data_IF_334600544764
#
_entry.id   IF_334600544764
#
_cell.length_a   1.000
_cell.length_b   1.000
_cell.length_c   1.000
_cell.angle_alpha   90.00
_cell.angle_beta   90.00
_cell.angle_gamma   90.00
#
_symmetry.space_group_name_H-M   'P 1'
#
loop_
_entity.id
_entity.type
_entity.pdbx_description
1 polymer ?
#
# COMPACT_ATOMS: atom_id res chain seq x y z
N UNK A 1 38.63 -46.96 16.79
CA UNK A 1 37.03 -46.41 17.15
C UNK A 1 36.73 -44.61 16.24
N UNK A 2 36.18 -45.53 14.67
CA UNK A 2 35.98 -45.06 13.56
C UNK A 2 34.60 -44.91 13.07
N UNK A 3 33.77 -44.04 13.03
CA UNK A 3 32.45 -44.82 12.64
C UNK A 3 31.84 -44.33 11.18
N UNK A 4 31.54 -45.51 10.60
CA UNK A 4 31.36 -45.69 8.85
C UNK A 4 30.00 -44.60 8.33
N UNK A 5 30.20 -44.20 7.17
CA UNK A 5 29.44 -43.17 6.15
C UNK A 5 27.90 -44.37 6.09
N UNK A 6 26.90 -43.38 6.41
CA UNK A 6 25.74 -44.37 4.95
C UNK A 6 25.07 -42.99 4.25
N UNK A 7 25.31 -43.34 3.28
CA UNK A 7 24.57 -41.97 2.44
C UNK A 7 23.35 -42.53 1.91
N UNK A 8 21.91 -41.59 1.85
CA UNK A 8 21.11 -41.70 1.65
C UNK A 8 20.98 -40.41 0.81
N UNK A 9 20.93 -40.49 -0.77
CA UNK A 9 20.68 -40.56 -2.00
C UNK A 9 18.98 -39.95 -2.34
N UNK A 10 18.53 -39.12 -2.64
CA UNK A 10 17.18 -38.78 -3.01
C UNK A 10 17.29 -39.75 -4.66
N UNK A 11 15.94 -40.12 -4.78
CA UNK A 11 15.80 -40.54 -6.20
C UNK A 11 15.50 -39.12 -6.86
N UNK A 12 15.88 -39.18 -8.79
CA UNK A 12 16.15 -38.50 -9.49
C UNK A 12 14.55 -38.17 -9.57
N UNK A 13 14.54 -36.61 -9.95
CA UNK A 13 12.71 -36.28 -10.31
C UNK A 13 13.08 -36.46 -11.85
N UNK A 14 11.55 -37.28 -12.32
CA UNK A 14 11.48 -37.28 -13.66
C UNK A 14 10.65 -36.40 -13.38
N UNK A 15 11.11 -35.21 -14.64
CA UNK A 15 10.67 -34.14 -15.34
C UNK A 15 9.60 -34.97 -16.37
N UNK A 16 8.37 -34.98 -16.33
CA UNK A 16 7.85 -35.76 -17.91
C UNK A 16 7.69 -34.54 -18.70
N UNK A 17 8.13 -34.60 -19.70
CA UNK A 17 7.59 -33.68 -20.95
C UNK A 17 6.74 -33.70 -21.55
N UNK A 18 5.24 -34.05 -21.00
CA UNK A 18 3.98 -34.01 -21.40
C UNK A 18 3.40 -32.36 -21.56
N UNK A 19 3.20 -32.10 -22.66
CA UNK A 19 2.77 -30.36 -22.97
C UNK A 19 1.03 -30.65 -21.94
N UNK A 20 0.76 -30.11 -21.04
CA UNK A 20 -0.50 -29.78 -20.59
C UNK A 20 -1.40 -29.93 -21.71
N UNK A 21 -2.76 -30.53 -21.35
CA UNK A 21 -3.82 -30.39 -22.30
C UNK A 21 -4.10 -29.25 -22.54
N UNK A 22 -4.28 -28.91 -23.98
CA UNK A 22 -5.27 -27.59 -24.13
C UNK A 22 -6.78 -27.60 -23.81
N UNK A 23 -6.70 -27.08 -22.71
CA UNK A 23 -8.11 -26.28 -21.60
C UNK A 23 -8.23 -25.17 -22.24
N UNK A 24 -9.74 -24.91 -22.72
CA UNK A 24 -10.22 -23.88 -23.40
C UNK A 24 -9.54 -22.40 -23.51
N UNK A 25 -8.70 -22.12 -24.54
CA UNK A 25 -8.99 -21.11 -24.96
C UNK A 25 -9.94 -20.62 -24.65
N UNK A 26 -10.14 -19.62 -23.93
CA UNK A 26 -11.09 -18.41 -24.08
C UNK A 26 -10.51 -17.36 -25.16
N UNK A 27 -11.48 -16.50 -26.01
CA UNK A 27 -11.05 -16.32 -27.14
C UNK A 27 -10.76 -14.98 -26.52
N UNK A 28 -9.88 -14.52 -25.79
CA UNK A 28 -9.00 -13.71 -25.27
C UNK A 28 -8.35 -12.59 -26.84
N UNK A 29 -9.01 -11.26 -25.89
CA UNK A 29 -9.02 -10.27 -26.92
C UNK A 29 -7.62 -10.48 -27.68
N UNK A 30 -7.27 -10.60 -29.09
CA UNK A 30 -5.97 -10.83 -29.59
C UNK A 30 -5.06 -9.18 -29.33
N UNK A 31 -4.14 -10.08 -28.39
CA UNK A 31 -3.10 -8.92 -28.05
C UNK A 31 -2.47 -7.71 -29.18
N UNK A 32 -2.85 -6.35 -28.80
CA UNK A 32 -3.09 -5.77 -30.13
C UNK A 32 -1.23 -6.26 -31.15
N UNK A 33 -1.10 -6.30 -32.16
CA UNK A 33 -0.33 -6.61 -33.23
C UNK A 33 -0.06 -5.01 -33.43
N UNK A 34 0.92 -4.35 -32.76
CA UNK A 34 1.59 -3.09 -32.67
C UNK A 34 2.44 -3.24 -33.76
N UNK A 35 1.82 -2.69 -34.92
CA UNK A 35 2.68 -2.17 -36.52
C UNK A 35 3.02 -0.91 -36.53
N UNK A 36 3.82 -0.61 -35.58
CA UNK A 36 4.71 0.74 -35.31
C UNK A 36 5.14 1.07 -34.16
N UNK A 37 5.45 2.47 -33.64
CA UNK A 37 6.19 2.73 -32.63
C UNK A 37 4.94 3.17 -31.90
N UNK A 38 3.42 3.37 -31.94
CA UNK A 38 2.51 3.14 -30.90
C UNK A 38 1.14 2.73 -31.93
N UNK A 39 -0.01 2.34 -30.68
CA UNK A 39 -1.22 1.71 -31.04
C UNK A 39 -2.37 2.49 -29.79
N UNK A 40 -3.37 3.14 -30.30
CA UNK A 40 -4.37 3.71 -29.69
C UNK A 40 -5.47 2.17 -29.46
N UNK A 41 -6.27 1.84 -28.48
CA UNK A 41 -7.23 0.93 -28.18
C UNK A 41 -8.09 1.68 -27.38
N UNK A 42 -9.40 1.49 -28.26
CA UNK A 42 -10.52 2.21 -27.61
C UNK A 42 -11.34 0.64 -26.16
N UNK A 43 -11.15 1.61 -24.81
CA UNK A 43 -12.06 1.21 -24.02
C UNK A 43 -13.69 1.45 -23.79
N UNK A 44 -14.68 0.97 -22.86
CA UNK A 44 -15.54 1.32 -22.54
C UNK A 44 -15.32 2.94 -21.43
N UNK A 45 -15.38 4.24 -22.63
CA UNK A 45 -15.53 5.39 -21.40
C UNK A 45 -14.50 5.79 -21.70
N UNK A 46 -13.13 5.64 -21.91
CA UNK A 46 -11.64 6.11 -22.26
C UNK A 46 -10.87 4.97 -23.36
N UNK A 47 -9.84 5.57 -23.36
CA UNK A 47 -8.69 4.83 -24.21
C UNK A 47 -7.66 4.44 -23.74
N UNK A 48 -6.90 3.87 -24.11
CA UNK A 48 -5.58 3.78 -23.92
C UNK A 48 -4.41 3.83 -24.73
N UNK A 49 -3.18 4.48 -24.83
CA UNK A 49 -2.15 4.65 -25.94
C UNK A 49 -1.24 3.58 -25.30
N UNK A 50 -0.55 3.00 -26.18
CA UNK A 50 0.10 1.68 -26.03
C UNK A 50 1.13 2.00 -27.01
N UNK A 51 2.74 2.61 -26.03
CA UNK A 51 3.36 3.25 -27.21
C UNK A 51 4.60 2.20 -26.44
N UNK A 52 5.77 1.68 -27.83
CA UNK A 52 7.08 1.34 -27.88
C UNK A 52 8.27 1.97 -27.47
N UNK A 53 8.66 2.20 -26.55
CA UNK A 53 10.03 3.46 -26.23
C UNK A 53 11.09 2.32 -25.34
N UNK A 54 12.18 3.47 -25.33
CA UNK A 54 13.35 2.94 -24.43
C UNK A 54 13.50 4.12 -23.51
N UNK A 55 13.98 3.38 -22.34
CA UNK A 55 14.72 4.36 -20.87
C UNK A 55 15.94 3.98 -20.75
N UNK A 56 17.31 4.50 -21.50
CA UNK A 56 18.23 4.31 -21.52
C UNK A 56 18.48 3.11 -22.25
N UNK A 57 19.03 1.74 -21.66
CA UNK A 57 18.83 0.48 -22.75
C UNK A 57 17.32 -0.30 -22.68
N UNK A 58 16.81 0.15 -21.65
CA UNK A 58 15.63 -0.52 -21.29
C UNK A 58 14.58 -0.81 -21.97
N UNK A 59 14.34 -1.74 -23.22
CA UNK A 59 13.02 -1.56 -23.97
C UNK A 59 11.69 -2.00 -23.11
N UNK A 60 10.98 -0.67 -23.47
CA UNK A 60 9.41 -0.81 -22.35
C UNK A 60 8.31 -0.52 -23.74
N UNK A 61 7.08 -1.11 -23.20
CA UNK A 61 5.76 -1.22 -23.35
C UNK A 61 4.99 0.14 -22.25
N UNK A 62 4.48 1.13 -22.97
CA UNK A 62 4.36 2.07 -21.64
C UNK A 62 2.58 2.24 -22.47
N UNK A 63 1.40 1.64 -21.42
CA UNK A 63 0.16 2.15 -21.48
C UNK A 63 -0.20 3.43 -20.60
N UNK A 64 -0.84 4.21 -20.85
CA UNK A 64 -1.45 5.55 -20.51
C UNK A 64 -2.64 5.85 -20.94
N UNK A 65 -3.21 6.07 -20.52
CA UNK A 65 -4.79 6.44 -20.16
C UNK A 65 -5.25 7.23 -20.91
N UNK A 66 -6.14 7.85 -21.39
CA UNK A 66 -7.10 9.23 -22.01
C UNK A 66 -8.04 9.22 -21.43
N UNK A 67 -8.76 10.13 -21.03
CA UNK A 67 -10.28 9.96 -20.46
C UNK A 67 -10.76 9.54 -19.21
N UNK A 68 -9.77 8.97 -18.54
CA UNK A 68 -10.21 9.06 -17.13
C UNK A 68 -10.46 10.55 -16.58
N UNK A 69 -11.75 10.43 -15.91
CA UNK A 69 -12.49 11.72 -15.64
C UNK A 69 -11.67 12.73 -14.20
N UNK A 70 -10.78 11.59 -13.50
CA UNK A 70 -10.30 12.07 -12.80
C UNK A 70 -8.41 11.95 -13.03
N UNK A 71 -8.09 11.08 -13.08
CA UNK A 71 -6.17 11.27 -12.91
C UNK A 71 -6.10 10.06 -13.74
N UNK A 72 -5.25 10.04 -15.10
CA UNK A 72 -4.35 9.14 -15.90
C UNK A 72 -3.71 8.54 -15.30
N UNK A 73 -3.89 7.05 -15.62
CA UNK A 73 -2.49 5.68 -15.34
C UNK A 73 -1.78 5.36 -16.34
N UNK A 74 -0.18 5.52 -15.90
CA UNK A 74 0.62 4.85 -17.08
C UNK A 74 1.14 3.65 -16.33
N UNK A 75 1.09 2.65 -16.94
CA UNK A 75 2.11 1.05 -16.74
C UNK A 75 2.82 1.26 -17.62
N UNK A 76 4.30 0.77 -17.55
CA UNK A 76 5.45 0.84 -17.99
C UNK A 76 5.63 -0.92 -17.99
N UNK A 77 6.06 -1.73 -18.68
CA UNK A 77 6.31 -3.40 -18.61
C UNK A 77 7.74 -3.48 -20.31
N UNK A 78 8.79 -3.92 -19.65
CA UNK A 78 10.08 -4.57 -20.33
C UNK A 78 9.30 -5.23 -21.17
N UNK A 79 9.99 -4.94 -22.65
CA UNK A 79 9.37 -5.18 -23.76
C UNK A 79 10.51 -6.69 -24.07
N UNK A 80 11.44 -6.72 -23.75
CA UNK A 80 12.79 -7.77 -24.03
C UNK A 80 11.85 -9.11 -23.74
N UNK A 81 10.30 -9.67 -23.29
CA UNK A 81 9.77 -11.03 -23.49
C UNK A 81 8.63 -10.85 -24.08
N UNK A 82 7.79 -12.00 -24.58
CA UNK A 82 6.18 -11.90 -24.43
C UNK A 82 5.80 -11.65 -23.53
N UNK A 83 4.88 -10.69 -23.10
CA UNK A 83 3.89 -10.12 -22.30
C UNK A 83 2.50 -10.03 -22.80
N UNK A 84 1.72 -10.89 -21.96
CA UNK A 84 0.53 -10.34 -22.02
C UNK A 84 -0.08 -9.21 -21.38
N UNK A 85 -0.54 -8.35 -22.24
CA UNK A 85 -0.92 -6.60 -21.83
C UNK A 85 -2.26 -6.82 -21.20
N UNK A 86 -3.50 -8.04 -21.18
CA UNK A 86 -4.33 -7.81 -20.95
C UNK A 86 -4.94 -7.78 -19.68
N UNK A 87 -4.14 -8.70 -19.17
CA UNK A 87 -4.90 -8.43 -17.86
C UNK A 87 -4.54 -6.97 -17.08
N UNK A 88 -3.80 -5.99 -17.46
CA UNK A 88 -3.36 -4.62 -17.71
C UNK A 88 -4.70 -3.56 -17.93
N UNK A 89 -4.92 -4.07 -19.39
CA UNK A 89 -6.22 -3.39 -19.86
C UNK A 89 -7.42 -3.90 -18.59
N UNK A 90 -7.72 -4.81 -18.66
CA UNK A 90 -8.83 -5.12 -17.96
C UNK A 90 -8.83 -4.17 -16.84
N UNK A 91 -7.27 -4.38 -15.97
CA UNK A 91 -7.30 -3.62 -14.57
C UNK A 91 -7.98 -1.93 -14.99
N UNK A 92 -7.51 -1.37 -15.47
CA UNK A 92 -7.51 -0.23 -16.51
C UNK A 92 -8.92 0.13 -16.48
N UNK A 93 -8.97 -0.77 -17.30
CA UNK A 93 -10.82 -1.02 -17.28
C UNK A 93 -11.77 -0.76 -15.94
N UNK A 94 -11.36 -1.87 -15.31
CA UNK A 94 -12.26 -1.99 -14.05
C UNK A 94 -11.70 -0.87 -12.81
N UNK A 95 -10.49 0.25 -12.61
CA UNK A 95 -10.11 1.17 -12.37
C UNK A 95 -11.20 2.43 -12.72
N UNK A 96 -11.25 2.63 -14.22
CA UNK A 96 -11.97 3.29 -14.72
C UNK A 96 -13.98 3.18 -13.49
N UNK A 97 -14.52 2.00 -13.93
CA UNK A 97 -15.24 1.73 -13.61
C UNK A 97 -15.95 1.92 -12.15
N UNK A 98 -14.78 1.69 -11.24
CA UNK A 98 -14.99 1.86 -10.02
C UNK A 98 -14.94 3.33 -9.42
N UNK A 99 -14.50 4.03 -10.72
CA UNK A 99 -13.94 5.57 -10.57
C UNK A 99 -12.90 5.64 -9.23
N UNK A 100 -11.56 5.38 -9.32
CA UNK A 100 -10.83 5.39 -8.96
C UNK A 100 -10.38 6.89 -8.14
N UNK A 101 -10.55 6.85 -6.80
CA UNK A 101 -10.66 8.21 -6.31
C UNK A 101 -9.50 8.77 -5.56
N UNK A 102 -8.08 8.81 -6.10
CA UNK A 102 -7.26 9.06 -5.77
C UNK A 102 -6.81 10.39 -5.78
N UNK A 103 -6.83 10.82 -4.17
CA UNK A 103 -6.00 12.35 -4.23
C UNK A 103 -4.44 12.05 -4.39
N UNK A 104 -4.13 12.93 -4.81
CA UNK A 104 -2.22 12.88 -5.07
C UNK A 104 -1.35 12.07 -3.71
N UNK A 105 -0.65 11.28 -4.19
CA UNK A 105 -0.27 10.09 -3.07
C UNK A 105 0.15 8.57 -3.51
N UNK A 106 0.46 7.84 -2.60
CA UNK A 106 0.68 6.28 -3.12
C UNK A 106 -0.83 5.58 -2.68
N UNK A 107 -1.03 5.18 -3.77
CA UNK A 107 -2.19 3.70 -3.77
C UNK A 107 -1.93 2.76 -3.92
N UNK A 108 -2.92 1.87 -3.12
CA UNK A 108 -2.74 0.45 -3.68
C UNK A 108 -4.43 0.23 -4.06
N UNK A 109 -3.66 -1.08 -5.37
CA UNK A 109 -5.15 -1.72 -5.34
C UNK A 109 -4.50 -3.36 -5.70
N UNK A 110 -6.02 -3.43 -4.80
CA UNK A 110 -5.54 -5.15 -5.35
C UNK A 110 -6.41 -5.84 -6.53
N UNK A 111 -5.27 -6.52 -7.55
CA UNK A 111 -6.07 -6.13 -9.23
C UNK A 111 -6.81 -7.10 -9.35
N UNK A 112 -6.60 -8.32 -8.52
CA UNK A 112 -7.09 -9.77 -8.82
C UNK A 112 -6.66 -10.23 -7.65
N UNK A 113 -7.77 -10.75 -6.41
CA UNK A 113 -7.14 -11.77 -5.69
C UNK A 113 -6.40 -13.30 -6.10
N UNK A 114 -5.65 -13.55 -4.90
CA UNK A 114 -4.34 -14.50 -4.98
C UNK A 114 -4.97 -15.79 -5.81
N UNK A 115 -5.77 -16.24 -5.96
CA UNK A 115 -6.32 -16.75 -6.80
C UNK A 115 -6.55 -16.80 -8.47
N UNK A 116 -6.14 -15.59 -8.98
CA UNK A 116 -6.69 -14.86 -9.84
C UNK A 116 -5.32 -14.82 -10.82
N UNK A 117 -5.28 -14.46 -12.52
CA UNK A 117 -4.18 -14.89 -13.32
C UNK A 117 -3.15 -14.21 -13.12
N UNK A 118 -2.88 -13.04 -12.26
CA UNK A 118 -2.16 -12.22 -12.16
C UNK A 118 -1.86 -11.30 -13.22
N UNK A 119 -0.98 -10.46 -13.20
CA UNK A 119 -0.92 -9.65 -13.90
C UNK A 119 0.34 -10.28 -14.95
N UNK A 120 0.45 -9.73 -15.94
CA UNK A 120 1.69 -10.16 -17.10
C UNK A 120 2.04 -11.86 -17.07
N UNK A 121 0.43 -12.63 -17.44
CA UNK A 121 0.54 -13.37 -16.53
C UNK A 121 1.23 -14.78 -16.30
N UNK A 122 2.00 -13.50 -14.85
CA UNK A 122 2.47 -14.11 -13.88
C UNK A 122 1.58 -13.57 -12.44
N UNK A 123 1.15 -15.05 -11.61
CA UNK A 123 0.57 -14.98 -10.35
C UNK A 123 1.07 -14.63 -9.20
N UNK A 124 2.33 -13.94 -9.42
CA UNK A 124 2.54 -13.33 -8.82
C UNK A 124 2.91 -11.95 -8.05
N UNK A 125 2.32 -10.92 -9.54
CA UNK A 125 2.02 -9.67 -9.59
C UNK A 125 0.74 -9.60 -9.32
N UNK A 126 0.15 -9.24 -8.09
CA UNK A 126 -1.72 -8.74 -7.94
C UNK A 126 -1.41 -7.90 -7.41
N UNK A 127 -0.73 -6.87 -6.89
CA UNK A 127 -1.13 -5.45 -6.54
C UNK A 127 -0.48 -4.30 -7.66
N UNK A 128 -0.74 -3.51 -7.11
CA UNK A 128 -0.49 -1.89 -8.12
C UNK A 128 0.04 -1.00 -6.94
N UNK A 129 0.75 -0.92 -6.73
CA UNK A 129 1.82 0.84 -6.26
C UNK A 129 1.67 1.88 -6.93
N UNK A 130 0.68 2.98 -6.85
CA UNK A 130 0.71 4.12 -8.02
C UNK A 130 1.76 5.10 -7.47
N UNK A 131 2.82 5.48 -8.09
CA UNK A 131 3.73 6.56 -7.74
C UNK A 131 3.80 7.92 -8.55
N UNK A 132 4.17 8.96 -7.70
CA UNK A 132 3.40 10.42 -8.85
C UNK A 132 4.39 9.78 -10.35
N UNK A 133 3.46 10.82 -10.91
CA UNK A 133 3.69 11.07 -12.21
C UNK A 133 5.24 11.01 -13.12
N UNK A 134 5.52 10.62 -13.62
CA UNK A 134 7.06 10.36 -14.40
C UNK A 134 7.21 10.96 -16.22
N UNK A 135 7.87 11.79 -16.30
CA UNK A 135 7.56 12.07 -17.81
C UNK A 135 8.93 10.92 -18.61
N UNK A 136 8.20 10.03 -19.31
CA UNK A 136 9.26 9.37 -20.49
C UNK A 136 9.10 9.59 -21.36
N UNK A 137 10.47 10.01 -21.63
CA UNK A 137 10.71 10.70 -23.64
C UNK A 137 10.07 9.59 -24.15
N UNK A 138 9.46 10.29 -25.38
CA UNK A 138 8.89 9.44 -26.66
C UNK A 138 7.64 9.31 -26.10
N UNK A 139 6.85 9.27 -24.79
CA UNK A 139 5.36 8.92 -24.64
C UNK A 139 4.28 10.06 -23.60
N UNK A 140 3.70 10.81 -24.93
CA UNK A 140 2.84 11.93 -24.24
C UNK A 140 2.16 11.59 -23.16
N UNK A 141 1.69 12.52 -22.04
CA UNK A 141 0.76 12.26 -21.13
C UNK A 141 1.26 11.48 -19.69
N UNK A 142 2.26 10.66 -20.06
CA UNK A 142 3.19 10.38 -18.45
C UNK A 142 3.43 11.30 -17.79
N UNK A 143 3.64 12.49 -18.34
CA UNK A 143 4.34 14.03 -17.50
C UNK A 143 2.93 14.18 -15.93
N UNK A 144 1.48 13.49 -16.38
CA UNK A 144 0.45 13.33 -15.92
C UNK A 144 0.06 12.46 -15.42
N UNK A 145 0.19 11.18 -15.59
CA UNK A 145 -0.22 9.88 -15.52
C UNK A 145 0.28 9.21 -14.12
N UNK A 146 -0.41 9.01 -13.34
CA UNK A 146 0.16 8.53 -12.25
C UNK A 146 0.48 6.64 -12.61
N UNK A 147 2.09 6.71 -12.14
CA UNK A 147 2.97 5.61 -12.65
C UNK A 147 2.05 4.05 -11.90
N UNK A 148 1.83 3.29 -12.48
CA UNK A 148 1.43 2.24 -11.70
C UNK A 148 2.27 1.08 -11.56
N UNK A 149 2.77 0.56 -10.72
CA UNK A 149 3.84 -0.16 -10.51
C UNK A 149 3.62 -1.22 -9.88
N UNK A 150 3.60 -3.03 -10.63
CA UNK A 150 3.69 -3.94 -10.10
C UNK A 150 4.23 -4.36 -9.20
N UNK A 151 3.45 -4.98 -7.83
CA UNK A 151 4.42 -5.78 -6.89
C UNK A 151 3.72 -7.01 -6.71
N UNK A 152 5.08 -8.13 -5.93
CA UNK A 152 4.53 -9.29 -5.62
C UNK A 152 3.72 -9.62 -4.55
N UNK A 153 3.62 -10.63 -3.82
CA UNK A 153 2.81 -11.28 -3.00
C UNK A 153 3.27 -10.87 -1.30
N UNK A 154 4.52 -11.06 -1.59
CA UNK A 154 5.61 -10.69 -0.59
C UNK A 154 6.16 -9.02 -0.45
N UNK A 155 6.11 -8.14 -1.69
CA UNK A 155 6.50 -7.18 -1.48
C UNK A 155 5.27 -6.45 -1.26
N UNK A 156 3.74 -6.88 -1.55
CA UNK A 156 2.30 -6.62 -0.73
C UNK A 156 2.41 -6.42 0.69
N UNK A 157 2.61 -7.64 0.94
CA UNK A 157 2.62 -7.87 2.72
C UNK A 157 3.80 -6.51 3.09
N UNK A 158 5.04 -6.75 2.71
CA UNK A 158 6.08 -5.46 2.83
C UNK A 158 5.91 -4.03 2.60
N UNK A 159 4.87 -3.88 1.87
CA UNK A 159 4.50 -2.23 1.61
C UNK A 159 4.09 -2.04 2.77
N UNK A 160 2.97 -2.90 3.46
CA UNK A 160 2.17 -2.26 4.68
C UNK A 160 3.26 -2.38 5.60
N UNK A 161 4.31 -3.17 6.20
CA UNK A 161 5.66 -2.85 6.93
C UNK A 161 5.96 -1.60 7.04
N UNK A 162 6.71 -1.28 5.86
CA UNK A 162 7.78 -0.43 5.18
C UNK A 162 7.01 0.76 5.05
N UNK A 163 5.85 1.12 4.53
CA UNK A 163 5.58 1.93 3.33
C UNK A 163 6.10 2.38 2.09
N UNK A 164 5.31 2.76 1.40
CA UNK A 164 5.55 3.12 0.22
C UNK A 164 6.27 3.44 -0.40
N UNK A 165 7.37 4.71 0.17
CA UNK A 165 8.56 5.49 -0.20
C UNK A 165 10.04 4.42 -0.02
N UNK A 166 9.78 4.17 0.68
CA UNK A 166 10.97 2.62 1.26
C UNK A 166 10.38 1.45 0.54
N UNK A 167 9.40 0.88 -0.31
CA UNK A 167 9.43 -0.24 -1.63
C UNK A 167 9.49 0.73 -2.85
N UNK A 168 9.25 1.83 -2.60
CA UNK A 168 10.07 2.49 -4.43
C UNK A 168 11.17 2.72 -4.76
N UNK A 169 11.63 2.67 -2.96
CA UNK A 169 13.04 3.23 -2.93
C UNK A 169 13.98 1.92 -2.89
N UNK A 170 13.17 0.75 -2.60
CA UNK A 170 13.75 -0.21 -2.83
C UNK A 170 13.91 -1.25 -4.72
N UNK A 171 12.51 -0.48 -4.70
CA UNK A 171 12.24 -1.16 -6.63
C UNK A 171 13.46 -0.52 -7.19
N UNK A 172 13.72 1.03 -6.61
CA UNK A 172 14.80 1.49 -7.41
C UNK A 172 16.52 1.10 -7.92
N UNK A 173 16.20 0.99 -6.27
CA UNK A 173 17.78 0.33 -6.08
C UNK A 173 18.08 -0.84 -7.14
N UNK A 174 16.93 -2.34 -7.64
CA UNK A 174 17.03 -3.44 -7.75
C UNK A 174 17.13 -2.82 -9.38
N UNK A 175 16.77 -1.87 -9.95
CA UNK A 175 17.09 -1.38 -11.34
C UNK A 175 18.15 -0.48 -11.53
N UNK A 176 18.67 0.07 -10.92
CA UNK A 176 19.44 1.18 -11.00
C UNK A 176 19.12 2.42 -10.98
N UNK A 177 18.11 2.90 -10.41
CA UNK A 177 17.01 3.89 -10.77
C UNK A 177 16.99 4.80 -9.66
N UNK A 178 16.80 5.87 -9.86
CA UNK A 178 16.11 6.88 -8.51
C UNK A 178 14.80 8.09 -8.56
N UNK A 179 14.21 7.62 -7.46
CA UNK A 179 13.97 7.62 -6.47
C UNK A 179 13.50 5.24 -6.45
N UNK A 180 12.78 5.61 -7.85
CA UNK A 180 12.01 4.08 -8.02
C UNK A 180 12.52 3.58 -9.72
N UNK A 181 11.93 2.48 -10.26
CA UNK A 181 11.70 2.09 -11.49
C UNK A 181 10.42 2.27 -11.64
N UNK A 182 9.75 3.10 -12.96
CA UNK A 182 8.96 3.57 -13.49
C UNK A 182 8.42 2.33 -14.57
N UNK A 183 8.78 0.91 -14.20
CA UNK A 183 8.20 -0.26 -15.19
C UNK A 183 8.52 -1.32 -14.58
N UNK A 184 7.35 -2.36 -14.51
CA UNK A 184 7.17 -3.78 -14.36
C UNK A 184 8.55 -4.69 -15.10
N UNK A 185 9.47 -5.18 -14.40
CA UNK A 185 9.75 -6.35 -14.69
C UNK A 185 9.66 -7.79 -14.66
N UNK A 186 8.97 -8.45 -15.21
CA UNK A 186 8.16 -9.74 -15.03
C UNK A 186 8.92 -10.66 -14.48
N UNK A 187 10.20 -10.38 -14.66
CA UNK A 187 11.66 -11.29 -14.44
C UNK A 187 12.65 -11.29 -13.44
N UNK A 188 12.26 -9.72 -12.69
CA UNK A 188 12.71 -9.39 -11.33
C UNK A 188 12.78 -10.11 -10.65
N UNK A 189 13.86 -10.80 -9.67
CA UNK A 189 13.95 -11.24 -8.46
C UNK A 189 12.86 -10.56 -7.15
N UNK A 190 12.56 -11.29 -6.49
CA UNK A 190 11.40 -10.84 -5.60
C UNK A 190 12.51 -9.84 -4.65
N UNK A 191 12.10 -8.87 -4.32
CA UNK A 191 12.90 -7.63 -3.08
C UNK A 191 12.88 -8.50 -2.21
N UNK A 192 11.90 -8.95 -1.55
CA UNK A 192 12.07 -9.77 -0.40
C UNK A 192 12.06 -11.07 -1.05
N UNK A 193 12.71 -12.04 -0.07
CA UNK A 193 12.98 -13.18 0.22
C UNK A 193 11.58 -13.64 0.86
N UNK A 194 10.95 -14.75 0.94
CA UNK A 194 10.09 -15.31 1.21
C UNK A 194 10.04 -15.91 2.48
N UNK A 195 11.49 -15.81 2.99
CA UNK A 195 11.54 -16.64 4.55
C UNK A 195 12.26 -15.22 5.03
N UNK A 196 12.75 -13.97 4.46
CA UNK A 196 13.50 -12.64 5.06
C UNK A 196 12.37 -12.55 6.58
N UNK A 197 12.73 -13.07 7.57
CA UNK A 197 12.27 -12.40 8.67
C UNK A 197 12.34 -11.08 9.29
N UNK A 198 12.00 -9.98 9.28
CA UNK A 198 11.40 -8.97 10.16
C UNK A 198 11.84 -8.79 11.52
N UNK A 199 13.39 -8.90 11.69
CA UNK A 199 13.77 -8.21 13.00
C UNK A 199 14.42 -7.31 13.31
N UNK A 200 13.86 -5.99 14.10
CA UNK A 200 14.39 -5.01 14.08
C UNK A 200 13.62 -4.14 14.72
N UNK A 201 13.88 -2.88 15.34
CA UNK A 201 13.11 -2.10 16.14
C UNK A 201 12.25 -0.78 15.23
N UNK A 202 13.13 -0.67 14.19
CA UNK A 202 12.19 0.03 13.29
C UNK A 202 11.04 -0.54 12.75
N UNK A 203 10.83 -1.52 12.71
CA UNK A 203 9.55 -2.43 12.09
C UNK A 203 8.47 -2.86 13.01
N UNK A 204 9.17 -2.82 14.13
CA UNK A 204 8.26 -2.58 15.93
C UNK A 204 7.71 -1.18 16.59
N UNK A 205 8.52 -0.73 16.02
CA UNK A 205 8.09 0.58 16.81
C UNK A 205 6.31 1.20 15.95
N UNK A 206 5.82 1.90 17.06
CA UNK A 206 4.45 2.75 16.53
C UNK A 206 5.27 3.28 15.12
N UNK A 207 3.55 3.07 14.35
CA UNK A 207 4.05 4.08 12.62
C UNK A 207 2.66 5.13 13.08
N UNK A 208 3.72 6.19 12.53
CA UNK A 208 2.21 7.33 11.84
C UNK A 208 2.97 8.13 10.48
N UNK A 209 2.30 7.44 9.44
CA UNK A 209 2.05 8.03 8.24
C UNK A 209 2.15 9.46 8.15
N UNK A 210 3.17 10.37 7.25
CA UNK A 210 2.98 11.37 6.88
C UNK A 210 3.72 11.82 5.47
N UNK A 211 2.46 12.37 4.74
CA UNK A 211 2.79 12.05 3.24
C UNK A 211 3.46 13.61 3.17
N UNK A 212 3.38 14.27 3.88
CA UNK A 212 4.14 15.60 3.55
C UNK A 212 5.59 15.42 4.40
N UNK A 213 5.64 14.40 4.86
CA UNK A 213 7.25 14.51 6.05
C UNK A 213 8.61 14.38 4.87
N UNK A 214 9.28 15.21 4.46
CA UNK A 214 10.04 15.08 4.01
C UNK A 214 11.48 15.30 5.45
N UNK A 215 12.39 14.39 4.12
CA UNK A 215 13.72 13.84 5.21
C UNK A 215 15.26 13.90 4.13
N UNK A 216 15.86 15.07 4.69
CA UNK A 216 16.67 15.06 3.78
C UNK A 216 18.04 15.45 4.40
N UNK A 217 19.74 14.99 4.23
CA UNK A 217 20.56 15.17 4.87
C UNK A 217 21.73 15.84 3.89
N UNK A 218 22.25 17.32 3.99
CA UNK A 218 22.42 18.18 3.59
C UNK A 218 24.13 18.96 4.34
N UNK A 219 25.22 18.39 3.94
CA UNK A 219 26.46 18.58 4.22
C UNK A 219 26.98 18.01 6.23
N UNK A 220 26.25 17.06 6.25
CA UNK A 220 25.92 16.85 7.98
C UNK A 220 24.95 17.07 8.56
N UNK A 221 23.88 18.49 8.26
CA UNK A 221 22.61 19.38 8.80
C UNK A 221 21.71 17.76 8.18
N UNK A 222 20.97 17.77 9.20
CA UNK A 222 19.62 16.68 9.01
C UNK A 222 18.34 17.94 8.93
N UNK A 223 17.73 17.88 8.07
CA UNK A 223 16.69 18.85 7.44
C UNK A 223 15.24 17.60 7.33
N UNK A 224 14.09 18.45 8.42
CA UNK A 224 12.77 18.02 8.20
C UNK A 224 12.29 19.02 8.06
N UNK A 225 10.94 18.66 6.61
CA UNK A 225 10.09 19.10 6.37
C UNK A 225 8.64 18.31 7.23
N UNK A 226 7.51 19.49 7.29
CA UNK A 226 6.56 17.89 7.53
C UNK A 226 5.48 19.29 7.53
N UNK A 227 4.32 18.83 6.59
CA UNK A 227 3.17 19.98 6.50
C UNK A 227 2.42 19.61 8.13
N UNK A 228 1.56 20.75 8.33
CA UNK A 228 0.85 20.99 9.33
C UNK A 228 -0.18 20.50 9.75
N UNK A 229 -0.83 19.97 8.21
CA UNK A 229 -2.08 18.44 8.48
C UNK A 229 -1.93 17.86 8.84
N UNK A 230 -0.52 17.21 8.56
CA UNK A 230 0.14 15.72 8.94
C UNK A 230 1.08 15.92 10.28
N UNK A 231 1.75 16.73 10.92
CA UNK A 231 2.08 17.48 12.14
C UNK A 231 0.90 16.91 12.98
N UNK A 232 -0.18 17.80 12.92
CA UNK A 232 -1.71 18.41 13.56
C UNK A 232 -2.12 16.35 13.74
N UNK A 233 -2.79 15.76 12.97
CA UNK A 233 -2.46 14.10 12.92
C UNK A 233 -1.71 13.41 13.61
N UNK A 234 -0.42 13.71 13.69
CA UNK A 234 0.33 12.88 14.13
C UNK A 234 0.83 13.19 15.99
N UNK A 235 0.49 14.68 16.30
CA UNK A 235 0.63 15.32 17.39
C UNK A 235 -0.73 15.01 18.36
N UNK A 236 -2.15 14.70 17.81
CA UNK A 236 -3.52 13.75 17.84
C UNK A 236 -3.63 12.06 18.31
N UNK A 237 -2.51 11.77 17.37
CA UNK A 237 -2.39 10.01 18.02
C UNK A 237 -1.55 10.12 19.70
N UNK A 238 -2.65 10.25 20.30
CA UNK A 238 -2.31 10.17 21.90
C UNK A 238 -1.27 9.29 22.20
N UNK A 239 0.07 8.74 21.57
CA UNK A 239 0.70 7.35 21.75
C UNK A 239 2.40 8.77 21.69
N UNK A 240 1.80 9.92 21.32
CA UNK A 240 3.15 11.49 21.65
C UNK A 240 2.89 12.15 22.74
N UNK A 241 1.68 11.90 23.51
CA UNK A 241 1.59 12.52 25.07
C UNK A 241 2.73 12.05 25.74
N UNK A 242 3.52 11.49 25.57
CA UNK A 242 4.43 11.25 26.12
C UNK A 242 5.48 10.57 25.62
N UNK A 243 7.41 11.33 25.87
CA UNK A 243 8.11 10.41 25.24
C UNK A 243 8.05 8.62 25.34
N UNK A 244 8.58 8.98 23.62
CA UNK A 244 8.79 7.13 23.45
C UNK A 244 9.58 7.13 22.12
N UNK A 245 9.23 5.68 21.53
CA UNK A 245 10.09 5.67 20.24
C UNK A 245 8.12 5.95 19.29
N UNK A 246 9.05 6.39 18.21
CA UNK A 246 8.00 6.58 17.55
C UNK A 246 8.80 6.64 15.74
N UNK A 247 8.31 5.92 15.31
CA UNK A 247 8.32 5.89 13.61
C UNK A 247 7.14 6.80 12.27
N UNK A 248 7.71 7.64 12.07
CA UNK A 248 7.26 8.09 11.04
C UNK A 248 7.41 8.36 9.55
N UNK A 249 6.96 7.43 8.99
CA UNK A 249 6.65 7.14 7.38
C UNK A 249 6.83 8.58 6.19
N UNK A 250 7.74 8.82 5.81
CA UNK A 250 7.82 9.97 4.78
C UNK A 250 7.42 9.86 3.36
N UNK A 251 7.34 10.75 2.81
CA UNK A 251 7.22 11.05 1.44
C UNK A 251 8.51 11.40 0.59
N UNK A 252 8.64 11.59 -0.83
CA UNK A 252 9.67 11.78 -1.55
C UNK A 252 10.18 13.17 -1.01
N UNK A 253 11.49 13.51 -0.78
CA UNK A 253 11.80 14.87 -1.21
C UNK A 253 12.04 15.51 -2.26
N UNK A 254 11.74 16.43 -2.83
CA UNK A 254 11.37 16.59 -4.56
C UNK A 254 13.16 17.13 -4.85
N UNK A 255 13.74 18.29 -4.10
CA UNK A 255 15.29 18.40 -3.92
C UNK A 255 16.25 17.42 -4.08
N UNK A 256 15.61 16.25 -3.48
CA UNK A 256 16.69 14.95 -3.23
C UNK A 256 17.58 14.49 -4.43
N UNK A 257 18.66 14.24 -4.98
CA UNK A 257 19.37 14.00 -6.12
C UNK A 257 20.01 12.24 -5.95
N UNK A 258 19.72 12.02 -4.43
CA UNK A 258 19.55 9.86 -4.09
C UNK A 258 18.91 9.61 -2.88
N UNK A 259 18.71 8.72 -2.43
CA UNK A 259 18.03 8.12 -1.75
C UNK A 259 18.77 7.23 -0.93
N UNK A 260 18.63 7.28 0.40
CA UNK A 260 19.35 5.92 1.21
C UNK A 260 18.10 4.60 1.10
N UNK A 261 18.75 4.17 1.10
CA UNK A 261 17.92 2.65 0.49
C UNK A 261 18.54 1.59 1.80
N UNK A 262 18.11 0.85 2.69
CA UNK A 262 18.92 -0.46 3.44
C UNK A 262 17.97 -1.53 2.29
N UNK A 263 19.00 -2.19 2.15
CA UNK A 263 18.90 -4.11 1.53
C UNK A 263 18.61 -4.41 2.46
N UNK A 264 17.82 -5.74 2.16
CA UNK A 264 17.62 -6.76 3.35
C UNK A 264 19.12 -7.03 3.23
N UNK A 265 20.27 -7.21 2.35
CA UNK A 265 21.80 -7.51 2.98
C UNK A 265 22.49 -6.36 3.39
N UNK A 266 22.46 -5.79 3.99
CA UNK A 266 22.93 -4.89 4.08
C UNK A 266 22.82 -3.04 3.91
N UNK A 267 23.60 -2.10 3.64
CA UNK A 267 23.45 -0.69 3.59
C UNK A 267 23.71 -0.18 2.16
N UNK A 268 23.04 0.47 1.26
CA UNK A 268 23.20 1.15 0.06
C UNK A 268 22.48 2.51 -0.30
N UNK A 269 23.69 3.22 -0.49
CA UNK A 269 23.28 4.42 -1.43
C UNK A 269 22.83 4.65 -2.76
N UNK A 270 21.68 4.97 -3.10
CA UNK A 270 21.67 5.38 -4.39
C UNK A 270 21.76 6.69 -4.65
N UNK A 271 22.66 6.83 -5.51
CA UNK A 271 22.81 8.49 -5.81
C UNK A 271 22.30 8.72 -7.26
N UNK A 272 21.43 9.47 -7.44
CA UNK A 272 21.51 10.25 -8.81
C UNK A 272 22.71 10.95 -9.48
N UNK A 273 22.72 12.22 -9.04
CA UNK A 273 23.77 13.27 -9.14
C UNK A 273 24.94 13.18 -8.22
N UNK A 274 25.83 13.16 -7.79
CA UNK A 274 26.59 13.75 -6.71
C UNK A 274 26.86 15.12 -6.31
N UNK A 275 26.51 14.77 -4.94
CA UNK A 275 26.82 16.25 -4.15
C UNK A 275 25.65 17.01 -3.75
N UNK A 276 24.23 16.42 -4.13
CA UNK A 276 22.97 16.92 -3.71
C UNK A 276 22.96 16.59 -2.12
N UNK A 277 21.33 16.77 -1.92
CA UNK A 277 20.85 16.35 -0.49
C UNK A 277 20.57 14.94 -0.97
N UNK A 278 20.77 14.30 0.09
CA UNK A 278 20.57 12.71 0.41
C UNK A 278 18.75 12.63 1.16
N UNK A 279 17.97 12.10 0.07
CA UNK A 279 16.53 11.64 0.75
C UNK A 279 17.29 10.46 1.85
N UNK A 280 16.16 10.25 2.97
CA UNK A 280 16.03 9.56 3.79
C UNK A 280 14.24 8.88 4.14
N UNK A 281 13.86 7.72 4.11
CA UNK A 281 12.75 7.35 3.54
C UNK A 281 11.93 7.30 5.00
N UNK A 282 12.32 8.00 5.84
CA UNK A 282 11.28 8.83 6.99
C UNK A 282 11.97 8.87 8.13
N UNK A 283 11.70 9.29 9.76
CA UNK A 283 12.42 9.89 10.66
C UNK A 283 11.63 8.35 11.49
N UNK A 284 12.91 8.10 12.31
CA UNK A 284 12.90 7.73 13.37
C UNK A 284 13.19 8.46 14.98
N UNK A 285 12.35 8.12 15.50
CA UNK A 285 12.62 9.41 17.45
C UNK A 285 12.40 8.42 18.03
N UNK A 286 13.35 8.28 18.94
CA UNK A 286 13.32 7.57 20.43
C UNK A 286 14.28 8.05 21.63
N UNK A 287 13.90 7.73 22.63
CA UNK A 287 14.19 8.57 24.25
C UNK A 287 15.19 7.92 24.43
N UNK A 288 16.60 8.86 25.11
CA UNK A 288 17.86 8.36 25.20
C UNK A 288 18.83 9.83 25.24
N UNK A 289 19.99 9.00 25.42
CA UNK A 289 20.94 9.96 25.25
C UNK A 289 20.96 11.02 24.07
N UNK A 290 21.26 12.22 23.45
CA UNK A 290 20.76 12.85 22.70
C UNK A 290 21.81 12.65 21.07
N UNK A 291 21.35 12.19 20.30
CA UNK A 291 22.05 11.35 19.36
C UNK A 291 21.14 11.92 17.67
N UNK A 292 22.30 11.88 17.18
CA UNK A 292 21.36 11.95 15.62
C UNK A 292 22.31 11.31 14.82
N UNK A 293 21.53 9.65 13.58
CA UNK A 293 22.53 9.06 13.19
C UNK A 293 21.39 8.62 11.76
N UNK A 294 21.57 7.44 12.03
CA UNK A 294 20.56 6.48 11.01
C UNK A 294 20.45 5.08 11.63
N UNK A 295 19.42 4.84 10.97
CA UNK A 295 18.94 3.33 11.05
C UNK A 295 17.92 2.94 10.09
N UNK A 296 19.07 2.09 9.95
CA UNK A 296 18.45 1.53 8.61
C UNK A 296 18.57 2.53 7.56
N UNK A 297 17.54 2.66 6.67
CA UNK A 297 17.26 4.30 5.24
C UNK A 297 16.59 4.90 6.36
N UNK A 298 16.65 5.01 7.62
CA UNK A 298 15.43 6.12 7.80
C UNK A 298 16.85 7.15 9.18
N UNK A 299 16.51 8.41 9.03
CA UNK A 299 17.06 9.72 10.46
C UNK A 299 16.51 8.96 11.32
N UNK A 300 17.60 8.84 12.46
CA UNK A 300 17.56 8.68 13.93
C UNK A 300 17.40 9.84 14.85
N UNK A 301 16.78 10.26 15.98
CA UNK A 301 16.99 11.48 16.87
C UNK A 301 16.50 11.00 17.76
N UNK A 302 17.50 10.92 18.58
CA UNK A 302 17.33 10.05 19.87
C UNK A 302 17.14 11.91 21.18
N UNK A 303 16.25 11.63 21.60
CA UNK A 303 16.28 12.94 22.91
C UNK A 303 15.75 12.16 23.94
N UNK A 304 16.25 13.14 25.22
CA UNK A 304 15.93 12.89 26.43
C UNK A 304 14.65 13.33 26.34
N UNK A 305 13.65 12.95 27.68
CA UNK A 305 12.41 13.05 27.63
C UNK A 305 12.23 14.71 27.64
N UNK A 306 13.08 15.59 28.37
CA UNK A 306 12.94 17.01 28.94
C UNK A 306 12.91 17.51 27.74
N UNK A 307 13.16 17.16 26.47
CA UNK A 307 13.54 17.87 25.04
C UNK A 307 12.47 17.37 24.38
N UNK A 308 11.49 16.90 24.57
CA UNK A 308 10.66 15.92 23.72
C UNK A 308 9.38 16.96 23.01
N UNK A 309 9.29 17.80 23.92
CA UNK A 309 8.57 18.87 23.71
C UNK A 309 8.60 19.86 23.06
N UNK A 310 10.35 20.03 23.20
CA UNK A 310 10.76 21.19 22.32
C UNK A 310 10.63 20.73 20.70
N UNK A 311 11.13 19.23 20.93
CA UNK A 311 11.20 18.86 19.06
C UNK A 311 9.94 19.14 18.35
N UNK A 312 8.56 19.01 19.10
CA UNK A 312 7.71 19.12 18.57
C UNK A 312 7.45 20.36 17.78
N UNK A 313 7.63 21.21 18.90
CA UNK A 313 7.50 22.62 18.97
C UNK A 313 8.37 23.37 17.74
N UNK A 314 9.97 22.86 17.89
CA UNK A 314 10.71 22.87 16.46
C UNK A 314 10.10 22.96 15.55
N UNK A 315 9.41 21.97 15.09
CA UNK A 315 8.64 21.06 13.72
C UNK A 315 7.42 22.35 13.61
N UNK A 316 6.60 22.83 14.55
CA UNK A 316 5.87 23.76 14.28
C UNK A 316 6.08 24.73 13.65
N UNK A 317 6.70 25.50 14.90
CA UNK A 317 7.78 26.89 14.25
C UNK A 317 8.58 26.91 13.43
N UNK A 318 9.26 26.24 12.74
CA UNK A 318 9.82 25.70 11.81
C UNK A 318 11.47 26.44 12.04
N UNK A 319 11.56 26.23 13.21
CA UNK A 319 13.01 26.44 13.64
C UNK A 319 14.57 25.66 13.10
N UNK A 320 15.25 25.50 14.25
CA UNK A 320 15.96 24.70 14.17
C UNK A 320 16.41 24.32 15.84
N UNK A 321 17.18 22.98 15.88
CA UNK A 321 17.60 22.76 17.09
C UNK A 321 18.90 21.90 17.04
N UNK A 322 19.83 21.92 17.81
CA UNK A 322 21.03 21.02 17.98
C UNK A 322 21.03 19.67 18.77
N UNK A 323 20.89 18.28 18.42
CA UNK A 323 20.70 17.50 18.84
C UNK A 323 22.25 16.43 19.04
N UNK A 324 23.11 16.03 20.08
CA UNK A 324 24.22 15.14 19.66
C UNK A 324 25.21 16.02 18.68
N UNK A 325 25.51 17.35 19.04
CA UNK A 325 26.20 18.49 17.98
C UNK A 325 25.57 18.01 16.72
N UNK A 326 24.79 17.83 15.68
CA UNK A 326 24.14 18.16 14.85
C UNK A 326 22.97 18.87 14.75
N UNK A 327 23.09 19.72 13.51
CA UNK A 327 21.58 20.58 13.40
C UNK A 327 20.75 19.75 12.53
N UNK A 328 19.48 20.23 13.74
CA UNK A 328 18.48 19.95 12.81
C UNK A 328 17.41 20.95 12.17
N UNK A 329 17.07 21.22 10.84
CA UNK A 329 16.56 22.21 10.63
C UNK A 329 15.32 21.87 10.07
N UNK A 330 14.04 22.58 10.78
CA UNK A 330 12.88 22.44 10.36
C UNK A 330 12.30 23.10 9.39
N UNK A 331 11.77 22.92 8.30
CA UNK A 331 11.79 23.58 6.93
C UNK A 331 10.36 23.52 6.56
N UNK A 332 9.89 24.11 5.29
CA UNK A 332 8.67 24.07 4.72
C UNK A 332 8.67 22.71 3.55
N UNK A 333 7.68 22.23 3.57
CA UNK A 333 7.70 20.92 2.31
C UNK A 333 7.94 22.01 1.18
N UNK A 334 8.55 20.94 0.57
CA UNK A 334 8.91 21.57 -0.95
C UNK A 334 7.76 21.54 -2.07
N UNK A 335 7.08 20.48 -1.32
CA UNK A 335 5.36 20.09 -2.11
C UNK A 335 4.36 21.13 -1.63
N UNK A 336 4.23 22.13 -2.52
CA UNK A 336 2.76 22.11 -2.10
C UNK A 336 1.96 20.86 -2.36
N UNK A 337 1.19 20.51 -1.15
CA UNK A 337 0.14 19.82 -1.19
C UNK A 337 -0.64 20.50 -1.52
N UNK A 338 -1.22 20.63 -3.21
CA UNK A 338 -2.13 20.85 -3.45
C UNK A 338 -3.54 20.53 -2.56
N UNK A 339 -4.25 20.96 -1.71
CA UNK A 339 -5.40 20.51 -1.75
C UNK A 339 -5.56 20.47 -2.40
N UNK A 340 -6.80 18.73 -2.66
CA UNK A 340 -7.40 17.84 -3.73
C UNK A 340 -8.52 18.97 -4.48
N UNK A 341 -8.18 19.17 -5.84
CA UNK A 341 -8.87 20.46 -6.14
C UNK A 341 -10.36 20.31 -5.81
N UNK A 342 -11.35 21.57 -5.30
CA UNK A 342 -12.63 21.39 -5.17
C UNK A 342 -12.93 20.75 -5.95
N UNK A 343 -13.74 19.39 -5.63
CA UNK A 343 -14.54 18.72 -6.06
C UNK A 343 -15.60 19.36 -6.62
N UNK A 344 -16.13 19.51 -7.90
CA UNK A 344 -17.26 19.59 -8.45
C UNK A 344 -18.74 19.27 -7.92
N UNK A 345 -18.95 20.19 -7.65
CA UNK A 345 -20.30 19.94 -6.86
C UNK A 345 -21.50 19.15 -7.21
N UNK A 346 -21.23 18.07 -7.59
CA UNK A 346 -22.37 16.84 -7.64
C UNK A 346 -23.80 17.40 -6.80
N UNK A 347 -24.83 17.24 -7.12
CA UNK A 347 -25.60 17.84 -6.19
C UNK A 347 -26.05 16.27 -5.50
N UNK A 348 -25.67 16.21 -4.24
CA UNK A 348 -25.51 15.47 -3.05
C UNK A 348 -27.39 15.05 -3.34
N UNK A 349 -27.27 14.11 -3.81
CA UNK A 349 -28.59 13.03 -3.73
C UNK A 349 -28.08 12.53 -2.03
N UNK A 350 -29.51 12.98 -1.09
CA UNK A 350 -28.97 12.45 0.29
C UNK A 350 -29.49 11.08 0.55
N UNK A 351 -30.08 10.46 -0.61
CA UNK A 351 -30.21 9.30 -0.22
C UNK A 351 -29.35 7.86 -0.25
N UNK A 352 -27.98 8.70 -0.60
CA UNK A 352 -26.41 7.68 -0.90
C UNK A 352 -25.51 8.05 -0.17
N UNK A 353 -25.53 7.39 1.10
CA UNK A 353 -24.33 7.41 1.97
C UNK A 353 -23.27 6.34 1.63
N UNK A 354 -22.52 6.23 1.02
CA UNK A 354 -21.16 5.17 1.06
C UNK A 354 -20.59 4.78 2.18
N UNK A 355 -20.11 4.01 2.48
CA UNK A 355 -20.23 3.22 4.00
C UNK A 355 -18.50 3.26 4.68
N UNK A 356 -18.00 2.80 5.30
CA UNK A 356 -17.14 3.61 6.29
C UNK A 356 -16.43 2.04 6.34
N UNK A 357 -14.91 1.78 6.80
CA UNK A 357 -14.42 0.39 6.92
C UNK A 357 -13.60 0.64 8.29
N UNK A 358 -13.70 -0.05 9.20
CA UNK A 358 -12.83 0.14 10.12
C UNK A 358 -12.10 -1.21 10.54
N UNK A 359 -10.63 -0.53 10.82
CA UNK A 359 -9.57 -1.56 11.21
C UNK A 359 -9.39 -1.18 12.71
N UNK A 360 -9.73 -2.51 13.53
CA UNK A 360 -8.99 -2.46 14.77
C UNK A 360 -7.44 -3.20 15.27
N UNK A 361 -6.92 -2.62 15.85
CA UNK A 361 -5.88 -3.30 16.75
C UNK A 361 -6.13 -4.51 17.65
N UNK A 362 -5.15 -5.12 17.88
CA UNK A 362 -5.46 -6.45 18.70
C UNK A 362 -5.89 -6.23 20.20
N UNK A 363 -5.13 -4.77 19.94
CA UNK A 363 -5.24 -3.94 21.75
C UNK A 363 -6.68 -3.47 21.76
N UNK A 364 -7.25 -2.71 20.55
CA UNK A 364 -8.52 -2.36 20.89
C UNK A 364 -9.30 -3.71 20.47
N UNK A 365 -9.50 -4.35 20.17
CA UNK A 365 -9.96 -5.83 20.24
C UNK A 365 -10.08 -6.04 21.43
N UNK A 366 -8.93 -6.38 21.82
CA UNK A 366 -8.87 -6.97 23.49
C UNK A 366 -9.32 -6.53 24.50
N UNK A 367 -9.27 -4.85 24.10
CA UNK A 367 -9.77 -3.73 25.49
C UNK A 367 -11.71 -3.79 25.56
N UNK A 368 -12.31 -4.65 23.66
CA UNK A 368 -13.53 -5.13 23.94
C UNK A 368 -13.78 -6.29 24.84
N UNK A 369 -13.14 -6.98 25.21
CA UNK A 369 -13.21 -8.50 24.96
C UNK A 369 -12.99 -8.57 26.69
N UNK A 370 -12.93 -7.30 27.05
CA UNK A 370 -12.65 -7.88 29.02
C UNK A 370 -14.11 -7.77 29.53
N UNK A 371 -15.18 -7.86 28.83
CA UNK A 371 -16.39 -7.61 29.05
C UNK A 371 -16.98 -9.38 29.21
N UNK A 372 -17.22 -9.76 30.19
CA UNK A 372 -17.98 -11.24 30.56
C UNK A 372 -18.82 -11.38 29.45
N UNK A 373 -20.40 -10.81 29.25
CA UNK A 373 -21.41 -10.61 28.45
C UNK A 373 -21.34 -10.87 26.92
N UNK A 374 -20.23 -10.41 26.38
CA UNK A 374 -19.59 -10.33 24.93
C UNK A 374 -19.34 -11.84 24.64
N UNK A 375 -18.99 -12.51 25.69
CA UNK A 375 -18.61 -13.77 25.11
C UNK A 375 -18.90 -14.83 24.93
N UNK A 376 -20.63 -14.38 25.00
CA UNK A 376 -21.45 -15.53 25.45
C UNK A 376 -22.34 -15.02 23.76
N UNK A 377 -21.79 -13.85 23.27
CA UNK A 377 -22.67 -13.02 21.96
C UNK A 377 -21.90 -13.65 21.09
N UNK A 378 -20.62 -13.55 21.15
CA UNK A 378 -19.87 -13.34 19.72
C UNK A 378 -19.11 -14.95 19.93
N UNK A 379 -19.86 -15.98 19.66
CA UNK A 379 -19.45 -17.52 19.26
C UNK A 379 -19.30 -16.86 17.87
N UNK A 380 -17.38 -16.87 16.71
CA UNK A 380 -17.22 -16.81 15.37
C UNK A 380 -17.14 -15.60 14.94
N UNK A 381 -16.79 -14.26 15.09
CA UNK A 381 -15.71 -13.37 14.01
C UNK A 381 -14.15 -14.64 14.04
N UNK A 382 -14.15 -15.48 12.81
CA UNK A 382 -12.70 -15.46 12.61
C UNK A 382 -12.51 -14.47 11.55
N UNK A 383 -11.32 -13.71 11.26
CA UNK A 383 -9.85 -13.73 11.51
C UNK A 383 -9.37 -15.32 10.56
N UNK A 384 -8.65 -15.05 9.56
CA UNK A 384 -8.60 -16.46 8.61
C UNK A 384 -7.38 -17.33 9.34
N UNK A 385 -7.96 -18.33 9.72
CA UNK A 385 -7.05 -19.90 10.16
C UNK A 385 -6.75 -20.67 8.89
N UNK A 386 -5.71 -20.95 8.09
CA UNK A 386 -5.08 -21.77 7.22
C UNK A 386 -4.73 -23.14 7.84
N UNK A 387 -5.34 -23.74 7.10
CA UNK A 387 -4.50 -25.33 7.25
C UNK A 387 -3.49 -25.75 6.60
N UNK A 388 -2.58 -26.04 7.63
CA UNK A 388 -1.55 -25.98 7.37
C UNK A 388 -0.99 -27.48 6.18
N UNK A 389 -1.50 -28.04 5.78
CA UNK A 389 -1.25 -29.37 5.16
C UNK A 389 -2.07 -29.38 4.15
N UNK A 390 -3.40 -28.52 3.77
CA UNK A 390 -3.84 -28.52 2.78
C UNK A 390 -4.14 -27.47 1.57
N UNK A 391 -4.21 -26.02 2.41
CA UNK A 391 -4.21 -24.90 1.60
C UNK A 391 -4.91 -24.22 0.58
N UNK A 392 -6.40 -24.97 0.90
CA UNK A 392 -7.60 -25.01 -0.25
C UNK A 392 -8.39 -24.15 0.27
N UNK A 393 -9.54 -23.30 0.62
CA UNK A 393 -10.85 -22.69 1.36
C UNK A 393 -11.56 -23.50 0.23
N UNK A 394 -12.77 -23.84 1.51
CA UNK A 394 -14.51 -24.27 0.99
C UNK A 394 -15.08 -23.03 0.56
N UNK A 395 -16.75 -23.41 -0.34
CA UNK A 395 -16.94 -22.22 -0.53
C UNK A 395 -18.15 -22.08 0.37
N UNK A 396 -18.04 -21.11 1.75
CA UNK A 396 -18.45 -21.14 3.06
C UNK A 396 -19.25 -19.90 2.47
N UNK A 397 -21.25 -19.49 2.98
CA UNK A 397 -21.72 -18.89 3.32
C UNK A 397 -21.30 -17.28 3.58
N UNK A 398 -21.69 -16.54 2.84
CA UNK A 398 -21.47 -15.07 3.55
C UNK A 398 -22.69 -14.36 3.41
N UNK A 399 -23.06 -13.50 4.57
CA UNK A 399 -23.88 -12.62 4.89
C UNK A 399 -23.28 -10.93 5.10
N UNK A 400 -23.90 -9.78 4.56
CA UNK A 400 -23.74 -8.87 4.78
C UNK A 400 -24.82 -8.17 5.32
N UNK A 401 -25.04 -7.30 6.62
CA UNK A 401 -25.99 -7.21 7.02
C UNK A 401 -26.19 -5.65 7.31
N UNK A 402 -26.85 -4.87 6.52
CA UNK A 402 -26.81 -3.33 6.77
C UNK A 402 -27.40 -2.79 7.74
N UNK A 403 -26.70 -2.36 8.44
CA UNK A 403 -27.89 -1.72 9.54
C UNK A 403 -27.86 -0.17 9.78
N UNK A 404 -28.92 0.26 9.62
CA UNK A 404 -29.35 2.09 9.30
C UNK A 404 -30.04 2.45 10.89
N UNK A 405 -29.15 3.27 11.41
CA UNK A 405 -29.56 3.85 12.58
C UNK A 405 -30.18 5.44 12.04
N UNK A 406 -31.54 5.11 13.00
CA UNK A 406 -32.43 6.67 12.38
C UNK A 406 -31.97 7.61 13.83
N UNK A 407 -32.17 8.71 13.77
CA UNK A 407 -32.08 9.85 14.57
C UNK A 407 -33.06 9.78 15.50
N UNK A 408 -34.23 9.37 15.24
CA UNK A 408 -35.08 8.34 16.63
C UNK A 408 -34.74 7.76 17.71
N UNK A 409 -33.33 7.15 17.13
CA UNK A 409 -32.40 5.97 17.75
C UNK A 409 -33.26 4.74 17.71
N UNK A 410 -34.12 4.55 17.15
CA UNK A 410 -34.54 3.28 16.04
C UNK A 410 -33.62 2.85 15.06
N UNK A 411 -33.29 1.61 15.25
CA UNK A 411 -32.47 0.49 14.17
C UNK A 411 -33.20 -0.04 12.87
N UNK A 412 -32.77 -0.14 12.04
CA UNK A 412 -33.21 -0.78 10.33
C UNK A 412 -32.25 -2.07 10.36
N UNK A 413 -32.20 -3.15 10.29
CA UNK A 413 -31.85 -4.37 9.83
C UNK A 413 -32.04 -4.88 8.45
N UNK A 414 -31.22 -4.57 7.70
CA UNK A 414 -31.19 -5.27 6.18
C UNK A 414 -30.46 -6.05 5.97
N UNK A 415 -30.80 -7.72 6.61
CA UNK A 415 -29.71 -8.61 5.65
C UNK A 415 -29.36 -8.80 4.29
N UNK A 416 -28.46 -8.92 3.52
CA UNK A 416 -28.39 -9.71 2.22
C UNK A 416 -27.47 -10.90 2.38
N UNK A 417 -27.97 -11.61 1.88
CA UNK A 417 -26.99 -13.40 2.03
C UNK A 417 -26.62 -13.22 0.25
N UNK A 418 -25.27 -13.97 0.88
CA UNK A 418 -24.47 -14.23 -0.69
C UNK A 418 -24.15 -15.66 -0.33
N UNK A 419 -25.16 -16.75 -1.73
CA UNK A 419 -24.82 -18.26 -1.49
C UNK A 419 -24.96 -18.77 0.05
N UNK A 420 -26.30 -18.79 0.41
CA UNK A 420 -26.87 -19.10 1.96
C UNK A 420 -28.34 -19.57 1.73
N UNK A 421 -29.37 -20.26 2.39
CA UNK A 421 -30.89 -20.15 2.73
C UNK A 421 -31.01 -18.48 2.77
N UNK A 422 -32.40 -18.57 2.34
CA UNK A 422 -33.26 -16.86 2.61
C UNK A 422 -33.06 -16.51 4.34
N UNK A 423 -33.34 -17.41 5.30
CA UNK A 423 -34.11 -17.32 6.28
C UNK A 423 -33.46 -18.48 7.18
N UNK A 424 -32.27 -18.31 7.40
CA UNK A 424 -31.09 -18.96 8.49
C UNK A 424 -31.97 -19.18 9.55
N UNK A 425 -32.15 -20.05 10.57
CA UNK A 425 -32.84 -20.26 12.00
C UNK A 425 -32.35 -20.03 13.24
N UNK A 426 -30.97 -19.64 12.85
CA UNK A 426 -29.88 -18.39 13.55
C UNK A 426 -29.94 -16.89 13.42
N UNK A 427 -30.64 -16.60 12.53
CA UNK A 427 -30.52 -15.44 12.08
C UNK A 427 -31.85 -14.25 13.20
N UNK A 428 -32.65 -14.93 13.41
CA UNK A 428 -33.94 -14.51 14.78
C UNK A 428 -33.23 -14.04 16.15
N UNK A 429 -32.51 -15.19 16.32
CA UNK A 429 -31.57 -14.69 17.39
C UNK A 429 -30.98 -13.49 17.21
N UNK A 430 -29.47 -13.53 16.00
CA UNK A 430 -28.57 -12.53 16.04
C UNK A 430 -29.57 -11.34 16.05
N UNK A 431 -30.74 -11.15 14.75
CA UNK A 431 -31.57 -9.74 14.87
C UNK A 431 -32.02 -9.46 16.19
N UNK A 432 -32.47 -9.88 17.11
CA UNK A 432 -32.82 -9.78 18.21
C UNK A 432 -31.86 -8.90 19.49
N UNK A 433 -30.94 -9.84 19.03
CA UNK A 433 -29.33 -9.35 19.91
C UNK A 433 -29.10 -8.31 19.56
N UNK A 434 -28.65 -7.92 18.11
CA UNK A 434 -28.10 -5.95 17.41
C UNK A 434 -29.16 -5.15 17.89
N UNK A 435 -30.75 -5.63 17.94
CA UNK A 435 -31.92 -4.70 18.30
C UNK A 435 -31.77 -4.26 19.70
N UNK A 436 -30.95 -5.14 20.62
CA UNK A 436 -30.42 -4.56 21.60
C UNK A 436 -29.61 -3.58 22.38
N UNK A 437 -28.62 -3.81 21.18
CA UNK A 437 -27.69 -2.69 21.70
C UNK A 437 -27.98 -1.04 21.43
N UNK A 438 -28.20 -0.64 22.28
CA UNK A 438 -28.23 0.95 22.62
C UNK A 438 -27.81 1.62 21.17
N UNK A 439 -28.57 2.65 20.37
CA UNK A 439 -27.80 2.91 18.97
C UNK A 439 -26.88 4.10 19.66
N UNK A 440 -25.98 4.26 18.67
CA UNK A 440 -25.02 5.37 19.08
C UNK A 440 -26.15 6.72 18.45
N UNK A 441 -25.94 8.06 19.89
CA UNK A 441 -26.46 9.24 19.21
C UNK A 441 -25.85 9.65 18.35
N UNK A 442 -26.72 9.40 17.18
CA UNK A 442 -26.45 10.09 15.69
C UNK A 442 -27.33 11.24 15.24
N UNK A 443 -26.50 12.40 14.44
CA UNK A 443 -27.71 13.29 14.40
C UNK A 443 -28.03 13.44 13.22
N UNK A 444 -27.78 12.74 12.32
CA UNK A 444 -28.38 11.57 10.83
C UNK A 444 -27.85 10.47 11.07
N UNK A 445 -28.96 10.21 9.97
CA UNK A 445 -28.80 8.67 9.56
C UNK A 445 -27.57 8.09 9.20
N UNK A 446 -27.10 6.83 10.33
CA UNK A 446 -25.86 6.30 10.11
C UNK A 446 -26.21 5.10 9.65
N UNK A 447 -25.90 4.64 8.07
CA UNK A 447 -25.55 2.54 7.46
C UNK A 447 -24.27 2.45 7.83
N UNK A 448 -24.27 1.45 8.65
CA UNK A 448 -23.07 0.58 8.94
C UNK A 448 -23.27 -0.42 8.27
N UNK A 449 -22.40 -1.50 7.38
CA UNK A 449 -22.02 -2.43 6.92
C UNK A 449 -21.45 -3.49 7.56
N UNK A 450 -21.88 -4.79 7.98
CA UNK A 450 -21.56 -5.78 9.02
C UNK A 450 -21.37 -6.79 7.65
N UNK A 451 -20.16 -7.61 7.45
CA UNK A 451 -19.65 -9.04 6.90
C UNK A 451 -19.64 -9.80 7.56
N UNK A 452 -20.48 -11.31 8.16
CA UNK A 452 -20.46 -12.22 8.49
C UNK A 452 -20.57 -13.27 7.73
N UNK A 453 -19.15 -13.91 7.80
CA UNK A 453 -18.54 -15.42 7.73
C UNK A 453 -18.86 -16.17 8.26
N UNK A 454 -19.60 -17.26 7.70
CA UNK A 454 -19.74 -18.52 8.60
C UNK A 454 -18.14 -19.72 8.12
N UNK A 455 -17.64 -20.17 9.45
CA UNK A 455 -17.08 -21.14 9.09
C UNK A 455 -17.70 -22.67 8.85
#
# INVERSE_FOLDING_TARGET
MLLLLLACGDPPVVVSDTPPPAEARQEGMAAPTVDGESATMQLSGFSVRIAAHSVGEVPLWTLVSDGLQQQQVAFSVRRDRQVDLNPLLMFMQSAFDQGIRGAPGVWELHGMGPDGPGFLANKRFFTVLFAPPVALDGVPGTDRALAGILLDTHETEWLYRIGPQRMLARLGRLEGQVPTTVWADPSRAMLVPPDFEATGPVLTAPTAPAASLEVTEVGGELRLAIGRPDLARIRDRGSLKKPGTLRILGGRAPDATGVLVQPFDGEAVVHGASGGPLALNGLFVDVGPEAVGRIEDLARVTLPPDRWDAFWTGLEQRGSMVVGGKTIRFVEPGFAVSAPPPQPETPRDPAKITGFEMTLSEAEVMAIVDDEALRTAIGLMEVEMIDHATRTPAPVPSMHVQLQFQPDGTMDLQPQWTNGPADPAWWGPLETRLRTVPPPAVKAPLAVRLAVSFG
#
